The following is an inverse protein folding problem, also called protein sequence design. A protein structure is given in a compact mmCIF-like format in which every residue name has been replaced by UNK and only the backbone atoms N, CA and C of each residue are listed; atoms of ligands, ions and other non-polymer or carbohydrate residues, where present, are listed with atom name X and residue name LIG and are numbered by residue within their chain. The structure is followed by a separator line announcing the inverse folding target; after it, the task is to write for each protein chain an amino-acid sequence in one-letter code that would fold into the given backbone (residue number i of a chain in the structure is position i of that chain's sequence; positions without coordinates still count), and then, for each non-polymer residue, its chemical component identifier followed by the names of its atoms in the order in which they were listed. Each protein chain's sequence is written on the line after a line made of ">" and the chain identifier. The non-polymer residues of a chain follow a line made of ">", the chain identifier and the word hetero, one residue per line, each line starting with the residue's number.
data_IF_801466510159
#
_entry.id   IF_801466510159
#
_cell.length_a   1.000
_cell.length_b   1.000
_cell.length_c   1.000
_cell.angle_alpha   90.00
_cell.angle_beta   90.00
_cell.angle_gamma   90.00
#
_symmetry.space_group_name_H-M   'P 1'
#
loop_
_entity.id
_entity.type
_entity.pdbx_description
1 polymer ?
#
# COMPACT_ATOMS: atom_id res chain seq x y z
N UNK A 1 -12.62 -0.47 8.76
CA UNK A 1 -13.60 -1.71 7.63
C UNK A 1 -13.60 -1.23 6.02
N UNK A 2 -14.21 -0.40 5.56
CA UNK A 2 -14.65 0.03 4.07
C UNK A 2 -13.71 -0.45 3.35
N UNK A 3 -12.47 0.21 3.39
CA UNK A 3 -11.59 -0.03 2.85
C UNK A 3 -11.31 -1.42 2.49
N UNK A 4 -11.20 -2.68 3.70
CA UNK A 4 -10.63 -4.35 3.46
C UNK A 4 -12.07 -4.71 2.76
N UNK A 5 -13.23 -4.40 3.29
CA UNK A 5 -14.37 -4.76 2.62
C UNK A 5 -14.80 -4.26 1.04
N UNK A 6 -13.81 -3.39 0.35
CA UNK A 6 -13.92 -3.47 -0.89
C UNK A 6 -12.62 -4.02 -1.57
N UNK A 7 -11.75 -4.25 -0.66
CA UNK A 7 -10.17 -4.74 -1.40
C UNK A 7 -10.32 -6.26 -1.17
N UNK A 8 -10.74 -7.34 -0.13
CA UNK A 8 -10.32 -8.15 0.06
C UNK A 8 -12.11 -9.05 0.13
N UNK A 9 -13.01 -8.54 -0.32
CA UNK A 9 -14.32 -8.66 -0.69
C UNK A 9 -14.18 -10.47 -1.25
N UNK A 10 -13.17 -10.70 -1.95
CA UNK A 10 -13.48 -12.16 -2.88
C UNK A 10 -12.60 -13.57 -1.63
N UNK A 11 -12.47 -12.79 -0.43
CA UNK A 11 -12.40 -13.95 0.70
C UNK A 11 -13.78 -14.18 1.03
N UNK A 12 -15.06 -13.90 0.74
CA UNK A 12 -16.11 -14.39 0.64
C UNK A 12 -16.34 -15.63 -0.46
N UNK A 13 -16.00 -14.86 -1.52
CA UNK A 13 -15.74 -16.03 -2.59
C UNK A 13 -14.98 -17.29 -2.63
N UNK A 14 -13.74 -16.78 -1.83
CA UNK A 14 -12.69 -18.63 -1.66
C UNK A 14 -13.30 -19.20 -0.38
N UNK A 15 -14.38 -18.50 0.56
CA UNK A 15 -15.05 -19.51 1.49
C UNK A 15 -16.17 -20.35 1.30
N UNK A 16 -17.04 -19.54 0.18
CA UNK A 16 -18.49 -19.61 0.18
C UNK A 16 -18.40 -20.83 -1.37
N UNK A 17 -17.61 -20.42 -2.48
CA UNK A 17 -17.61 -21.22 -3.83
C UNK A 17 -16.41 -22.42 -3.27
N UNK A 18 -15.40 -21.76 -2.69
CA UNK A 18 -14.11 -23.14 -3.33
C UNK A 18 -14.06 -24.00 -1.61
N UNK A 19 -14.32 -23.33 -0.48
CA UNK A 19 -14.41 -23.61 0.43
C UNK A 19 -16.27 -24.50 1.16
N UNK A 20 -17.17 -24.57 0.30
CA UNK A 20 -18.45 -24.83 0.09
C UNK A 20 -19.00 -24.58 1.54
N UNK A 21 -18.71 -24.01 2.33
CA UNK A 21 -19.33 -22.97 3.30
C UNK A 21 -20.32 -22.30 3.15
N UNK A 22 -21.76 -22.87 4.00
CA UNK A 22 -22.91 -22.06 3.68
C UNK A 22 -22.52 -20.37 3.70
N UNK A 23 -23.72 -19.89 3.06
CA UNK A 23 -23.69 -18.27 3.10
C UNK A 23 -23.27 -17.68 4.04
N UNK A 24 -24.06 -17.84 5.56
CA UNK A 24 -23.87 -17.23 6.51
C UNK A 24 -22.65 -17.22 7.09
N UNK A 25 -22.14 -18.37 7.20
CA UNK A 25 -20.76 -18.67 7.85
C UNK A 25 -19.71 -18.03 6.98
N UNK A 26 -19.69 -17.76 5.71
CA UNK A 26 -19.19 -17.33 4.42
C UNK A 26 -18.46 -15.52 4.69
N UNK A 27 -19.89 -15.17 4.85
CA UNK A 27 -20.59 -13.61 5.21
C UNK A 27 -19.92 -13.29 6.96
N UNK A 28 -20.28 -14.31 7.61
CA UNK A 28 -19.53 -14.06 9.41
C UNK A 28 -18.19 -14.04 9.09
N UNK A 29 -17.53 -15.12 8.64
CA UNK A 29 -16.39 -14.79 8.64
C UNK A 29 -15.30 -13.80 7.81
N UNK A 30 -16.12 -13.52 6.39
CA UNK A 30 -15.63 -12.07 5.76
C UNK A 30 -15.45 -10.98 6.68
N UNK A 31 -16.44 -10.77 7.04
CA UNK A 31 -16.94 -9.53 8.30
C UNK A 31 -16.18 -9.41 9.26
N UNK A 32 -15.91 -10.97 10.19
CA UNK A 32 -15.04 -10.87 11.15
C UNK A 32 -13.41 -10.45 10.19
N UNK A 33 -13.30 -10.75 9.49
CA UNK A 33 -11.75 -10.67 8.80
C UNK A 33 -11.27 -9.20 8.42
N UNK A 34 -12.24 -8.50 7.62
CA UNK A 34 -12.57 -7.46 6.92
C UNK A 34 -12.31 -6.26 8.64
N UNK A 35 -13.29 -6.47 9.23
CA UNK A 35 -13.18 -6.03 10.63
C UNK A 35 -12.27 -6.09 11.81
N UNK A 36 -11.69 -7.02 11.63
CA UNK A 36 -10.26 -6.96 12.25
C UNK A 36 -8.57 -6.79 11.82
N UNK A 37 -9.24 -6.72 10.44
CA UNK A 37 -8.32 -5.91 9.52
C UNK A 37 -8.42 -4.01 9.60
N UNK A 38 -9.72 -4.07 9.56
CA UNK A 38 -10.04 -2.23 10.27
C UNK A 38 -9.66 -1.97 11.43
N UNK A 39 -9.32 -3.07 12.50
CA UNK A 39 -9.19 -2.68 13.76
C UNK A 39 -7.12 -2.16 13.73
N UNK A 40 -6.68 -2.88 12.66
CA UNK A 40 -5.04 -2.09 12.59
C UNK A 40 -5.36 -0.75 12.51
N UNK A 41 -6.15 -0.25 11.36
CA UNK A 41 -6.20 1.04 10.77
C UNK A 41 -6.69 2.02 12.18
N UNK A 42 -7.74 1.14 12.72
CA UNK A 42 -8.13 1.96 14.18
C UNK A 42 -6.80 2.23 14.90
N UNK A 43 -6.32 1.50 15.16
CA UNK A 43 -5.04 1.62 15.73
C UNK A 43 -3.40 2.41 15.57
N UNK A 44 -3.60 2.31 14.06
CA UNK A 44 -2.73 3.21 13.44
C UNK A 44 -3.17 4.86 13.81
N UNK A 45 -4.76 5.03 13.35
CA UNK A 45 -5.38 6.18 13.64
C UNK A 45 -5.01 6.67 15.09
N UNK A 46 -5.15 5.86 15.98
CA UNK A 46 -5.24 6.27 17.23
C UNK A 46 -3.79 6.52 17.98
N UNK A 47 -2.95 5.91 17.35
CA UNK A 47 -1.22 5.69 17.63
C UNK A 47 -1.14 7.59 17.02
N UNK A 48 -1.28 7.72 15.85
CA UNK A 48 -1.02 9.12 15.01
C UNK A 48 -1.36 10.16 16.12
N UNK A 49 -2.74 9.95 16.24
CA UNK A 49 -3.55 11.01 17.34
C UNK A 49 -2.81 11.30 18.87
N UNK A 50 -2.08 10.37 19.02
CA UNK A 50 -1.10 10.29 20.64
C UNK A 50 0.45 10.94 20.18
N UNK A 51 0.70 10.19 19.24
CA UNK A 51 2.08 10.89 19.21
C UNK A 51 2.84 11.73 17.58
N UNK A 52 1.57 12.45 17.27
CA UNK A 52 1.77 13.34 16.14
C UNK A 52 2.34 14.67 16.80
N UNK A 53 3.32 15.02 15.90
CA UNK A 53 4.05 16.23 16.21
C UNK A 53 3.46 17.30 16.00
N UNK A 54 3.19 18.79 16.28
CA UNK A 54 2.44 19.83 16.10
C UNK A 54 3.39 20.39 14.70
N UNK A 55 4.14 20.26 14.33
CA UNK A 55 4.61 20.63 13.08
C UNK A 55 4.34 20.01 12.13
N UNK A 56 3.65 20.70 10.44
CA UNK A 56 2.80 19.98 9.86
C UNK A 56 3.66 19.27 8.99
N UNK A 57 4.89 19.37 8.49
CA UNK A 57 6.10 18.61 8.04
C UNK A 57 6.05 17.40 8.93
N UNK A 58 6.74 17.47 10.02
CA UNK A 58 7.13 16.15 10.77
C UNK A 58 5.45 15.08 10.67
N UNK A 59 4.25 15.73 10.88
CA UNK A 59 3.09 15.14 10.83
C UNK A 59 3.16 14.41 9.54
N UNK A 60 3.38 14.74 8.71
CA UNK A 60 3.65 13.60 7.27
C UNK A 60 4.38 12.76 7.36
N UNK A 61 5.30 13.05 7.85
CA UNK A 61 6.82 12.12 7.64
C UNK A 61 6.06 11.09 8.87
N UNK A 62 5.37 11.66 10.27
CA UNK A 62 5.08 10.44 11.27
C UNK A 62 3.61 9.65 10.84
N UNK A 63 3.07 10.15 9.33
CA UNK A 63 2.00 9.62 9.42
C UNK A 63 2.34 8.25 8.12
N UNK A 64 3.37 8.51 7.36
CA UNK A 64 3.58 7.76 6.42
C UNK A 64 4.72 6.96 6.72
N UNK A 65 4.93 7.14 8.20
CA UNK A 65 5.95 6.13 8.78
C UNK A 65 5.37 5.26 9.65
N UNK A 66 3.96 5.27 9.89
CA UNK A 66 3.21 4.85 11.12
C UNK A 66 2.35 3.84 9.71
N UNK A 67 2.04 4.51 8.73
CA UNK A 67 1.08 3.64 7.74
C UNK A 67 2.49 2.53 7.20
N UNK A 68 3.35 2.42 6.71
CA UNK A 68 4.66 1.75 6.66
C UNK A 68 4.15 0.47 7.59
N UNK A 69 4.92 1.12 8.62
CA UNK A 69 4.72 0.31 10.22
C UNK A 69 3.94 -0.93 10.14
N UNK A 70 2.19 -0.09 10.35
CA UNK A 70 1.26 -1.22 10.22
C UNK A 70 0.95 -1.96 8.56
N UNK A 71 1.64 -1.55 7.77
CA UNK A 71 1.60 -2.58 6.25
C UNK A 71 2.84 -3.80 6.90
N UNK A 72 3.55 -3.54 7.44
CA UNK A 72 4.67 -4.45 7.77
C UNK A 72 4.27 -5.06 9.11
N UNK A 73 3.35 -4.70 10.03
CA UNK A 73 2.79 -5.17 10.89
C UNK A 73 1.80 -6.42 10.37
N UNK A 74 1.48 -6.14 9.68
CA UNK A 74 0.26 -7.06 8.78
C UNK A 74 0.27 -7.79 8.26
N UNK A 75 2.11 -8.18 7.62
CA UNK A 75 2.64 -8.75 7.19
C UNK A 75 3.00 -10.35 8.38
N UNK A 76 2.95 -10.11 8.85
CA UNK A 76 3.15 -10.87 10.26
C UNK A 76 2.20 -11.00 11.38
N UNK A 77 0.91 -10.65 11.44
CA UNK A 77 0.03 -10.73 12.96
C UNK A 77 -0.88 -11.73 11.66
N UNK A 78 -1.15 -12.57 13.14
CA UNK A 78 -1.80 -13.59 12.60
C UNK A 78 -1.51 -14.52 10.70
N UNK A 79 -0.65 -15.34 10.90
CA UNK A 79 0.03 -15.68 9.47
C UNK A 79 0.59 -15.03 8.70
N UNK A 80 0.06 -13.35 8.79
CA UNK A 80 0.19 -12.08 7.82
C UNK A 80 -0.63 -12.28 6.48
N UNK A 81 -0.95 -10.95 6.12
CA UNK A 81 -2.03 -10.77 5.48
C UNK A 81 -1.57 -9.32 4.27
N UNK A 82 -0.77 -9.94 3.20
CA UNK A 82 0.28 -8.90 2.15
C UNK A 82 -0.25 -7.99 1.12
N UNK A 83 -1.55 -8.15 1.14
CA UNK A 83 -2.62 -7.47 0.39
C UNK A 83 -2.85 -6.08 0.82
N UNK A 84 -3.21 -5.28 -0.39
CA UNK A 84 -3.68 -4.15 -0.38
C UNK A 84 -2.42 -3.19 0.19
N UNK A 85 -1.09 -3.26 0.13
CA UNK A 85 0.08 -2.17 0.34
C UNK A 85 -0.19 -1.06 -0.67
N UNK A 86 -0.35 -0.39 0.14
CA UNK A 86 -0.32 1.46 -1.10
C UNK A 86 0.51 1.59 -2.15
N UNK A 87 2.05 0.51 -1.66
CA UNK A 87 2.80 0.48 -3.06
C UNK A 87 2.73 0.26 -3.96
N UNK A 88 2.01 -0.67 -4.21
CA UNK A 88 1.33 -1.34 -5.18
C UNK A 88 0.58 -0.75 -6.12
N UNK A 89 -0.13 0.33 -5.45
CA UNK A 89 -1.28 1.29 -6.48
C UNK A 89 0.08 2.18 -7.01
N UNK A 90 1.20 2.62 -7.21
CA UNK A 90 2.21 3.56 -7.60
C UNK A 90 2.39 2.94 -9.01
N UNK A 91 2.26 1.35 -9.34
CA UNK A 91 2.65 0.42 -10.12
C UNK A 91 2.97 0.74 -11.25
N UNK A 92 1.79 1.56 -11.88
CA UNK A 92 1.05 2.35 -13.01
C UNK A 92 1.73 3.94 -13.56
N UNK A 93 2.43 4.62 -12.04
CA UNK A 93 2.82 6.09 -11.83
C UNK A 93 4.50 6.12 -11.96
N UNK A 94 4.71 7.06 -12.23
CA UNK A 94 6.26 7.79 -11.85
C UNK A 94 7.01 6.81 -10.63
N UNK A 95 6.50 6.79 -10.13
CA UNK A 95 6.70 6.25 -8.33
C UNK A 95 7.00 4.64 -8.71
N UNK A 96 6.45 3.81 -9.95
CA UNK A 96 7.14 2.78 -10.09
C UNK A 96 8.45 2.47 -10.03
N UNK A 97 9.71 3.71 -10.67
CA UNK A 97 10.42 3.56 -11.02
C UNK A 97 11.66 3.74 -9.45
N UNK A 98 10.72 3.56 -8.18
CA UNK A 98 11.34 3.30 -6.73
C UNK A 98 11.21 2.24 -6.51
N UNK A 99 10.53 1.70 -6.80
CA UNK A 99 10.43 -0.28 -6.51
C UNK A 99 11.68 -0.99 -6.28
N UNK A 100 12.68 -0.75 -7.67
CA UNK A 100 13.54 -1.57 -7.46
C UNK A 100 14.51 -1.28 -6.68
N UNK A 101 14.09 0.44 -6.17
CA UNK A 101 15.49 0.84 -4.93
C UNK A 101 15.23 0.60 -3.87
N UNK A 102 13.53 1.03 -3.75
CA UNK A 102 13.65 1.12 -2.29
C UNK A 102 12.47 0.22 -1.81
N UNK A 103 11.69 -0.67 -2.65
CA UNK A 103 10.82 -1.97 -2.52
C UNK A 103 9.65 -1.46 -2.19
N UNK A 104 8.58 -2.09 -2.16
CA UNK A 104 7.03 -1.91 -1.86
C UNK A 104 6.65 -1.13 -0.85
N UNK A 105 7.70 -1.10 0.34
CA UNK A 105 7.38 -0.29 1.84
C UNK A 105 7.60 1.42 1.98
N UNK A 106 9.04 0.98 0.78
CA UNK A 106 9.47 2.58 0.48
C UNK A 106 8.70 3.66 -0.80
N UNK A 107 8.16 2.58 -1.56
CA UNK A 107 7.12 3.21 -2.42
C UNK A 107 5.82 3.70 -1.97
N UNK A 108 5.17 2.63 -1.04
CA UNK A 108 4.28 3.10 0.11
C UNK A 108 4.18 4.48 0.95
N UNK A 109 5.34 4.15 1.57
CA UNK A 109 6.01 5.66 2.19
C UNK A 109 5.67 7.14 1.13
N UNK A 110 6.52 6.96 0.20
CA UNK A 110 6.38 8.18 -0.93
C UNK A 110 4.89 8.43 -1.22
N UNK A 111 4.19 6.77 -1.34
CA UNK A 111 3.13 7.19 -2.04
C UNK A 111 2.16 8.16 -1.09
N UNK A 112 2.22 7.88 0.38
CA UNK A 112 1.19 8.11 1.41
C UNK A 112 2.24 9.40 2.34
N UNK A 113 3.58 9.89 2.28
CA UNK A 113 3.73 11.23 1.99
C UNK A 113 3.32 12.22 1.17
N UNK A 114 3.47 11.95 0.38
CA UNK A 114 3.45 12.92 -0.98
C UNK A 114 1.22 13.43 -0.93
N UNK A 115 0.60 12.16 -0.22
CA UNK A 115 -0.86 12.20 0.02
C UNK A 115 -0.83 13.20 1.24
N UNK A 116 -0.05 13.21 2.50
CA UNK A 116 0.07 13.79 3.60
C UNK A 116 0.06 15.82 2.70
N UNK A 117 1.39 15.91 2.35
CA UNK A 117 1.78 17.11 1.60
C UNK A 117 0.60 17.66 0.92
N UNK A 118 -0.07 17.37 -0.30
CA UNK A 118 -1.38 17.27 -0.60
C UNK A 118 -2.33 17.79 -0.04
N UNK A 119 -3.14 17.18 1.18
CA UNK A 119 -3.81 17.42 2.04
C UNK A 119 -3.75 18.71 2.95
N UNK A 120 -2.24 19.07 3.24
CA UNK A 120 -1.77 19.98 3.92
C UNK A 120 -1.79 21.04 3.17
N UNK A 121 -1.39 21.28 1.89
CA UNK A 121 -1.76 22.39 1.10
C UNK A 121 -3.45 22.24 0.74
N UNK A 122 -4.16 21.23 0.55
CA UNK A 122 -5.53 21.40 0.48
C UNK A 122 -6.32 22.16 1.43
N UNK A 123 -5.61 21.87 2.64
CA UNK A 123 -6.30 22.38 4.23
C UNK A 123 -6.41 23.90 3.89
N UNK A 124 -5.43 24.88 3.66
CA UNK A 124 -5.57 25.98 3.13
C UNK A 124 -4.90 26.64 2.14
N UNK A 125 -5.48 26.09 0.49
CA UNK A 125 -5.45 26.74 -0.26
C UNK A 125 -5.03 27.64 -1.11
N UNK A 126 -5.47 28.87 0.07
CA UNK A 126 -4.66 30.20 -0.71
C UNK A 126 -2.93 30.13 -0.39
N UNK A 127 -2.55 29.27 0.34
CA UNK A 127 -1.44 29.51 1.18
C UNK A 127 -0.27 29.07 -0.08
N UNK A 128 0.01 29.52 -0.95
CA UNK A 128 0.87 29.56 -2.20
C UNK A 128 2.49 28.55 -1.34
N UNK A 129 3.18 29.35 -0.36
CA UNK A 129 3.89 28.63 0.20
C UNK A 129 3.98 27.36 0.65
N UNK A 130 2.84 26.38 1.18
CA UNK A 130 2.05 25.10 0.95
C UNK A 130 2.24 24.36 -0.17
N UNK A 131 1.49 25.05 -1.56
CA UNK A 131 2.06 24.22 -2.60
C UNK A 131 3.30 24.41 -3.26
N UNK A 132 4.34 25.37 -2.78
CA UNK A 132 5.67 25.06 -3.27
C UNK A 132 6.51 24.02 -2.67
N UNK A 133 5.88 24.21 -1.09
CA UNK A 133 6.77 23.39 -0.06
C UNK A 133 6.22 22.01 -0.95
N UNK A 134 5.06 21.73 -0.91
CA UNK A 134 4.76 20.34 -1.87
C UNK A 134 5.46 19.77 -2.76
N UNK A 135 5.38 20.71 -4.11
CA UNK A 135 5.54 20.80 -5.26
C UNK A 135 7.56 20.66 -5.19
N UNK A 136 8.07 21.01 -4.80
CA UNK A 136 9.53 21.29 -4.22
C UNK A 136 9.76 19.42 -3.50
N UNK A 137 9.57 19.07 -2.97
CA UNK A 137 9.37 17.57 -2.61
C UNK A 137 9.07 16.49 -3.43
N UNK A 138 8.12 17.05 -3.86
CA UNK A 138 7.35 15.80 -4.99
C UNK A 138 7.85 16.12 -5.94
N UNK A 139 7.88 16.96 -6.73
CA UNK A 139 8.43 17.29 -8.24
C UNK A 139 10.02 16.58 -8.51
N UNK A 140 11.12 16.59 -7.78
CA UNK A 140 12.17 16.00 -7.69
C UNK A 140 11.95 14.15 -7.44
N UNK A 141 11.31 13.92 -6.64
CA UNK A 141 10.84 12.10 -6.42
C UNK A 141 9.99 11.83 -7.48
N UNK A 142 9.19 12.72 -8.37
CA UNK A 142 8.56 12.21 -9.57
C UNK A 142 9.10 11.97 -10.30
N UNK A 143 10.62 13.12 -10.62
CA UNK A 143 11.49 13.00 -11.72
C UNK A 143 12.45 12.11 -11.63
N UNK A 144 12.97 11.88 -10.44
CA UNK A 144 13.68 10.93 -10.06
C UNK A 144 12.97 9.04 -10.37
N UNK A 145 11.77 9.06 -10.12
CA UNK A 145 10.84 8.28 -10.15
C UNK A 145 10.99 7.58 -12.06
N UNK A 146 10.98 8.63 -12.88
CA UNK A 146 10.52 8.81 -13.96
C UNK A 146 11.59 8.17 -14.34
N UNK A 147 12.97 8.94 -13.98
CA UNK A 147 14.65 8.74 -14.83
C UNK A 147 14.70 7.14 -14.14
N UNK A 148 14.57 6.65 -12.89
CA UNK A 148 14.59 5.43 -12.66
C UNK A 148 13.70 4.34 -13.30
N UNK A 149 12.44 4.29 -13.96
CA UNK A 149 11.97 3.74 -14.73
C UNK A 149 13.08 3.08 -16.35
N UNK A 150 13.67 3.97 -16.40
CA UNK A 150 14.55 4.10 -17.93
C UNK A 150 15.78 3.23 -17.77
N UNK A 151 16.30 2.56 -16.26
CA UNK A 151 17.24 2.22 -15.56
C UNK A 151 17.26 0.13 -16.02
N UNK A 152 18.01 -0.20 -16.79
CA UNK A 152 17.89 -1.47 -16.60
C UNK A 152 18.86 -2.11 -15.71
N UNK A 153 17.97 -2.62 -14.67
CA UNK A 153 18.30 -3.02 -13.55
C UNK A 153 18.87 -4.42 -13.60
N UNK A 154 18.70 -5.57 -14.42
CA UNK A 154 19.11 -6.66 -14.63
C UNK A 154 19.69 -6.96 -16.19
N UNK A 155 20.67 -7.53 -16.48
CA UNK A 155 21.00 -8.34 -17.72
C UNK A 155 20.61 -9.77 -17.55
N UNK A 156 19.95 -10.17 -18.63
CA UNK A 156 20.04 -11.71 -18.58
C UNK A 156 21.56 -12.49 -19.16
N UNK A 157 22.16 -13.60 -18.08
CA UNK A 157 23.26 -14.02 -17.89
C UNK A 157 22.97 -15.21 -18.21
N UNK A 158 24.08 -15.81 -18.73
CA UNK A 158 23.99 -17.41 -18.88
C UNK A 158 23.32 -18.13 -20.30
N UNK A 159 23.07 -19.23 -21.07
CA UNK A 159 22.61 -20.01 -21.77
C UNK A 159 20.64 -20.15 -21.89
N UNK A 160 20.24 -20.22 -22.42
CA UNK A 160 18.90 -20.08 -22.29
C UNK A 160 18.08 -21.31 -21.77
N UNK A 161 17.48 -21.32 -20.61
CA UNK A 161 17.28 -22.95 -20.11
C UNK A 161 15.41 -23.10 -20.22
N UNK A 162 15.30 -24.21 -20.90
CA UNK A 162 13.57 -24.32 -21.39
C UNK A 162 13.28 -24.66 -20.37
N UNK A 163 11.81 -24.34 -20.23
CA UNK A 163 11.24 -24.45 -18.49
C UNK A 163 9.57 -25.04 -19.24
N UNK A 164 8.98 -25.76 -18.64
CA UNK A 164 7.82 -26.59 -19.08
C UNK A 164 7.17 -26.12 -18.23
N UNK A 165 6.13 -25.55 -18.00
CA UNK A 165 4.94 -24.99 -17.24
C UNK A 165 3.88 -25.91 -17.67
N UNK A 166 3.15 -26.28 -16.38
CA UNK A 166 1.95 -27.35 -16.17
C UNK A 166 0.93 -26.52 -15.44
N UNK A 167 -0.42 -25.59 -15.76
CA UNK A 167 -1.61 -25.77 -15.43
C UNK A 167 -2.49 -26.81 -15.71
N UNK A 168 -2.75 -27.76 -14.44
CA UNK A 168 -3.35 -28.83 -14.58
C UNK A 168 -4.99 -28.39 -15.19
N UNK A 169 -5.24 -27.13 -14.40
CA UNK A 169 -6.53 -26.66 -15.10
C UNK A 169 -7.91 -27.62 -14.39
N UNK A 170 -8.03 -27.78 -13.16
CA UNK A 170 -8.80 -29.28 -12.74
C UNK A 170 -10.15 -28.26 -12.06
N UNK A 171 -10.80 -29.15 -12.76
CA UNK A 171 -12.13 -28.60 -13.03
C UNK A 171 -12.76 -28.49 -11.37
N UNK A 172 -13.24 -27.51 -10.86
CA UNK A 172 -14.18 -28.02 -9.37
C UNK A 172 -15.33 -28.55 -9.47
#
# INVERSE_FOLDING_TARGET
>A
AGFFAAGVSWVYVSIQVYGNAPVWLAAGLTTVFCGGLGLLFAAQGLAFARLASRHPSWRAVQFASLWVLFEWLRNWLLTGFPWLYAGYGALDSPLAGWIPVVGVYGTSWFLVAIGCLIANALSLPRDIGRWVGAAVVVGPLVLAGLLLQRTEWTVAEGEAVTVAVVQPNVPL
#
